data_IF_846784666210
#
_entry.id   IF_846784666210
#
_cell.length_a   1.000
_cell.length_b   1.000
_cell.length_c   1.000
_cell.angle_alpha   90.00
_cell.angle_beta   90.00
_cell.angle_gamma   90.00
#
_symmetry.space_group_name_H-M   'P 1'
#
loop_
_entity.id
_entity.type
_entity.pdbx_description
1 polymer ?
#
# COMPACT_ATOMS: atom_id res chain seq x y z
N UNK A 1 -15.86 53.68 50.61
CA UNK A 1 -14.90 53.05 50.96
C UNK A 1 -15.87 51.43 50.95
N UNK A 2 -16.74 50.90 49.60
CA UNK A 2 -15.77 50.45 49.09
C UNK A 2 -14.21 49.59 49.46
N UNK A 3 -14.34 48.32 48.75
CA UNK A 3 -13.35 47.26 48.70
C UNK A 3 -12.75 46.57 50.42
N UNK A 4 -12.87 45.74 51.11
CA UNK A 4 -12.63 44.88 51.54
C UNK A 4 -13.07 43.70 51.95
N UNK A 5 -14.32 43.31 51.54
CA UNK A 5 -15.01 41.67 52.03
C UNK A 5 -15.67 40.97 50.93
N UNK A 6 -15.05 40.78 50.33
CA UNK A 6 -14.99 40.28 49.12
C UNK A 6 -13.90 38.81 48.78
N UNK A 7 -13.28 38.94 49.27
CA UNK A 7 -12.05 37.95 49.04
C UNK A 7 -11.50 36.87 50.05
N UNK A 8 -12.80 36.44 51.05
CA UNK A 8 -12.46 35.45 52.07
C UNK A 8 -13.76 34.51 52.04
N UNK A 9 -14.99 34.68 51.25
CA UNK A 9 -16.34 33.60 51.26
C UNK A 9 -15.70 32.32 50.02
N UNK A 10 -15.12 32.73 48.96
CA UNK A 10 -15.12 31.61 48.06
C UNK A 10 -13.45 30.21 47.94
N UNK A 11 -12.91 30.51 49.05
CA UNK A 11 -11.99 29.50 49.42
C UNK A 11 -12.54 28.26 50.04
N UNK A 12 -13.75 28.45 50.91
CA UNK A 12 -14.03 27.18 51.63
C UNK A 12 -15.08 25.85 50.78
N UNK A 13 -15.86 26.72 49.78
CA UNK A 13 -16.59 25.50 48.96
C UNK A 13 -15.85 24.53 48.24
N UNK A 14 -15.07 25.03 47.32
CA UNK A 14 -14.30 23.81 46.51
C UNK A 14 -13.27 22.85 47.66
N UNK A 15 -12.70 23.11 48.40
CA UNK A 15 -11.96 22.41 49.47
C UNK A 15 -13.21 21.04 50.27
N UNK A 16 -14.15 21.19 50.33
CA UNK A 16 -15.26 20.61 51.06
C UNK A 16 -15.86 19.12 49.99
N UNK A 17 -16.12 19.80 48.35
CA UNK A 17 -16.23 18.82 47.39
C UNK A 17 -15.30 17.99 47.46
N UNK A 18 -13.65 18.50 47.54
CA UNK A 18 -12.81 17.72 46.94
C UNK A 18 -12.79 16.87 47.82
N UNK A 19 -12.82 16.56 49.30
CA UNK A 19 -12.72 15.97 50.19
C UNK A 19 -13.42 14.94 50.48
N UNK A 20 -15.19 15.24 50.26
CA UNK A 20 -16.21 14.26 50.20
C UNK A 20 -15.45 13.41 49.27
N UNK A 21 -15.37 13.45 47.55
CA UNK A 21 -15.25 12.48 46.63
C UNK A 21 -13.94 11.73 46.92
N UNK A 22 -12.62 12.51 47.46
CA UNK A 22 -11.69 11.58 48.28
C UNK A 22 -11.79 10.16 49.33
N UNK A 23 -13.05 10.76 50.37
CA UNK A 23 -13.67 9.60 51.13
C UNK A 23 -14.38 8.96 50.64
N UNK A 24 -15.29 8.70 48.93
CA UNK A 24 -15.71 7.93 48.84
C UNK A 24 -15.20 7.26 47.91
N UNK A 25 -13.85 7.38 47.66
CA UNK A 25 -12.59 6.64 46.29
C UNK A 25 -12.15 5.34 47.56
N UNK A 26 -11.30 5.98 48.71
CA UNK A 26 -10.84 5.50 49.75
C UNK A 26 -11.50 4.12 50.25
N UNK A 27 -13.16 3.68 49.65
CA UNK A 27 -14.46 3.04 50.50
C UNK A 27 -13.88 1.42 50.08
N UNK A 28 -13.32 1.59 48.93
CA UNK A 28 -13.42 -0.06 48.02
C UNK A 28 -11.96 -0.65 48.19
N UNK A 29 -11.31 -0.64 48.78
CA UNK A 29 -9.51 -1.19 48.78
C UNK A 29 -9.96 -1.72 50.06
N UNK A 30 -9.90 -3.21 50.22
CA UNK A 30 -9.56 -3.74 51.65
C UNK A 30 -10.11 -5.23 51.87
N UNK A 31 -10.13 -6.42 51.05
CA UNK A 31 -8.39 -7.57 51.04
C UNK A 31 -9.56 -8.17 52.51
N UNK A 32 -9.60 -9.48 52.23
CA UNK A 32 -9.47 -10.60 52.42
C UNK A 32 -8.15 -11.70 52.01
N UNK A 33 -7.25 -11.87 52.57
CA UNK A 33 -6.17 -13.20 52.24
C UNK A 33 -6.21 -14.24 53.31
N UNK A 34 -6.25 -15.57 52.85
CA UNK A 34 -5.10 -16.67 53.75
C UNK A 34 -4.41 -17.43 52.46
N UNK A 35 -3.67 -17.54 52.22
CA UNK A 35 -2.73 -18.53 52.98
C UNK A 35 -2.31 -20.02 52.11
N UNK A 36 -1.43 -20.12 51.52
CA UNK A 36 -0.90 -21.23 51.05
C UNK A 36 -0.94 -22.90 51.43
N UNK A 37 -0.84 -23.91 51.05
CA UNK A 37 0.66 -24.74 51.06
C UNK A 37 -0.20 -26.05 50.15
N UNK A 38 1.52 -26.22 49.05
CA UNK A 38 2.38 -27.49 48.46
C UNK A 38 1.55 -28.59 48.30
N UNK A 39 1.83 -29.13 47.42
CA UNK A 39 2.52 -30.85 47.05
C UNK A 39 1.87 -31.50 46.44
N UNK A 40 2.44 -32.16 44.95
CA UNK A 40 2.16 -33.30 44.83
C UNK A 40 1.34 -34.11 43.47
N UNK A 41 2.02 -34.07 42.43
CA UNK A 41 1.95 -35.42 41.54
C UNK A 41 0.65 -36.46 41.40
N UNK A 42 0.21 -36.92 40.31
CA UNK A 42 0.38 -37.92 39.67
C UNK A 42 -1.25 -38.03 39.09
N UNK A 43 -1.37 -38.98 37.78
CA UNK A 43 -1.49 -40.07 37.08
C UNK A 43 -2.98 -40.01 36.78
N UNK A 44 -3.53 -40.07 35.21
CA UNK A 44 -4.66 -41.43 34.69
C UNK A 44 -5.82 -40.97 35.07
N UNK A 45 -6.87 -40.48 34.09
CA UNK A 45 -7.63 -41.75 33.48
C UNK A 45 -8.48 -41.14 32.54
N UNK A 46 -8.93 -41.56 31.29
CA UNK A 46 -9.87 -41.53 30.35
C UNK A 46 -11.54 -42.07 30.59
N UNK A 47 -12.50 -41.23 30.20
CA UNK A 47 -13.36 -41.51 30.02
C UNK A 47 -14.67 -40.70 29.06
N UNK A 48 -15.11 -41.12 28.06
CA UNK A 48 -15.76 -40.28 26.67
C UNK A 48 -17.15 -39.75 27.65
N UNK A 49 -17.81 -38.88 27.19
CA UNK A 49 -18.96 -38.91 26.15
C UNK A 49 -19.34 -37.88 25.43
N UNK A 50 -19.79 -38.19 24.54
CA UNK A 50 -20.17 -36.61 23.53
C UNK A 50 -21.73 -36.74 23.34
N UNK A 51 -22.34 -35.22 22.79
CA UNK A 51 -23.40 -35.17 22.67
C UNK A 51 -24.35 -34.31 24.43
N UNK A 52 -24.95 -33.02 24.30
CA UNK A 52 -25.63 -32.10 23.04
C UNK A 52 -24.90 -30.74 23.34
N UNK A 53 -25.86 -29.57 23.27
CA UNK A 53 -25.39 -28.06 23.32
C UNK A 53 -27.40 -28.06 23.54
N UNK A 54 -27.58 -26.91 24.09
CA UNK A 54 -26.94 -25.42 23.70
C UNK A 54 -26.99 -24.48 25.56
N UNK A 55 -26.93 -23.37 25.73
CA UNK A 55 -27.45 -22.36 25.79
C UNK A 55 -27.10 -21.13 25.30
N UNK A 56 -27.03 -20.33 24.69
CA UNK A 56 -26.89 -18.87 24.34
C UNK A 56 -26.59 -17.72 25.72
N UNK A 57 -25.55 -17.30 26.20
CA UNK A 57 -25.37 -16.42 27.04
C UNK A 57 -24.59 -14.94 25.79
N UNK A 58 -24.79 -14.01 26.16
CA UNK A 58 -24.92 -12.67 25.50
C UNK A 58 -23.90 -12.24 26.15
N UNK A 59 -22.94 -12.25 24.61
CA UNK A 59 -21.68 -11.13 24.48
C UNK A 59 -22.48 -10.05 24.73
N UNK A 60 -21.77 -9.19 25.72
CA UNK A 60 -21.95 -7.57 25.33
C UNK A 60 -21.11 -7.47 24.49
N UNK A 61 -21.38 -6.24 23.90
CA UNK A 61 -20.15 -5.41 23.00
C UNK A 61 -18.97 -5.34 23.76
N UNK A 62 -18.06 -4.90 23.04
CA UNK A 62 -16.51 -4.59 23.40
C UNK A 62 -16.65 -3.21 22.57
N UNK A 63 -17.13 -2.31 23.75
CA UNK A 63 -16.75 -1.03 23.36
C UNK A 63 -15.02 -0.22 22.55
N UNK A 64 -15.04 -1.32 21.46
CA UNK A 64 -13.85 -0.11 20.85
C UNK A 64 -14.03 1.60 21.08
N UNK A 65 -13.80 2.00 21.80
CA UNK A 65 -13.74 3.19 21.55
C UNK A 65 -12.46 4.04 20.04
N UNK A 66 -13.79 5.21 19.84
CA UNK A 66 -13.10 5.02 17.95
C UNK A 66 -11.64 5.57 18.14
N UNK A 67 -10.67 4.76 17.06
CA UNK A 67 -9.42 4.89 17.07
C UNK A 67 -9.40 6.04 16.24
N UNK A 68 -8.80 6.94 17.25
CA UNK A 68 -8.01 8.71 17.04
C UNK A 68 -7.75 8.39 15.68
N UNK A 69 -8.12 8.54 14.46
CA UNK A 69 -7.45 9.04 13.45
C UNK A 69 -6.32 9.66 13.70
N UNK A 70 -5.31 9.76 13.90
CA UNK A 70 -3.88 10.40 14.78
C UNK A 70 -4.09 11.53 13.21
N UNK A 71 -4.95 12.89 13.78
CA UNK A 71 -4.49 14.17 12.49
C UNK A 71 -3.06 14.57 12.89
N UNK A 72 -2.47 14.57 11.82
CA UNK A 72 -1.08 14.65 11.28
C UNK A 72 -0.98 15.80 12.23
N UNK A 73 -0.71 16.01 13.12
CA UNK A 73 -0.48 17.33 14.35
C UNK A 73 1.12 18.58 13.57
N UNK A 74 1.28 17.71 12.55
CA UNK A 74 2.87 18.47 11.54
C UNK A 74 2.16 18.99 10.39
N UNK A 75 2.57 20.49 10.39
CA UNK A 75 1.83 20.94 8.90
C UNK A 75 3.17 20.54 8.32
N UNK A 76 3.07 20.01 7.07
CA UNK A 76 3.81 19.75 6.01
C UNK A 76 5.18 20.77 6.11
N UNK A 77 6.12 20.18 6.58
CA UNK A 77 7.27 21.81 6.62
C UNK A 77 8.10 21.07 5.24
N UNK A 78 7.58 21.81 4.04
CA UNK A 78 8.54 22.09 2.96
C UNK A 78 9.74 22.43 3.52
N UNK A 79 10.79 21.74 2.64
CA UNK A 79 12.09 21.54 2.94
C UNK A 79 12.85 22.42 1.66
N UNK A 80 13.94 23.21 1.99
CA UNK A 80 14.13 24.43 1.02
C UNK A 80 14.56 23.78 -0.06
N UNK A 81 14.62 24.70 -1.44
CA UNK A 81 14.28 24.50 -2.66
C UNK A 81 15.57 24.69 -3.31
N UNK A 82 15.78 23.59 -4.32
CA UNK A 82 16.50 23.05 -5.33
C UNK A 82 16.54 24.03 -6.51
N UNK A 83 16.85 25.02 -6.59
CA UNK A 83 17.38 25.77 -8.07
C UNK A 83 17.14 25.23 -9.62
N UNK A 84 16.33 25.28 -10.52
CA UNK A 84 15.48 24.15 -11.64
C UNK A 84 16.50 24.67 -12.59
N UNK A 85 17.58 25.17 -12.62
CA UNK A 85 18.72 25.66 -13.42
C UNK A 85 19.14 24.55 -14.41
N UNK A 86 18.82 24.28 -15.40
CA UNK A 86 19.12 23.52 -16.95
C UNK A 86 18.61 22.41 -16.59
N UNK A 87 17.35 21.93 -16.42
CA UNK A 87 16.63 20.58 -17.39
C UNK A 87 17.22 20.39 -18.74
N UNK A 88 17.77 19.68 -19.33
CA UNK A 88 18.31 19.46 -20.46
C UNK A 88 16.82 18.79 -20.84
N UNK A 89 16.10 19.79 -21.29
CA UNK A 89 15.20 19.30 -22.62
C UNK A 89 15.87 19.73 -23.63
N UNK A 90 15.39 18.79 -24.70
CA UNK A 90 16.26 18.68 -26.21
C UNK A 90 14.64 18.37 -27.52
N UNK A 91 14.70 18.73 -28.60
CA UNK A 91 13.79 18.01 -29.34
C UNK A 91 14.13 16.69 -30.17
N UNK A 92 13.46 15.60 -29.32
CA UNK A 92 13.85 14.58 -29.70
C UNK A 92 13.76 14.39 -31.13
N UNK A 93 14.52 13.28 -31.89
CA UNK A 93 14.49 12.48 -32.69
C UNK A 93 13.68 11.60 -33.03
N UNK A 94 12.38 11.77 -33.31
CA UNK A 94 11.70 10.84 -33.47
C UNK A 94 11.93 10.05 -34.62
N UNK A 95 11.52 8.36 -34.92
CA UNK A 95 11.47 7.24 -36.17
C UNK A 95 10.66 8.13 -37.18
N UNK A 96 9.53 8.56 -36.66
CA UNK A 96 8.39 9.80 -37.33
C UNK A 96 7.46 7.95 -38.35
N UNK A 97 7.76 7.04 -37.69
CA UNK A 97 7.15 5.43 -38.17
C UNK A 97 5.90 5.19 -37.52
N UNK A 98 5.91 5.88 -35.91
CA UNK A 98 5.08 5.55 -35.04
C UNK A 98 3.76 6.28 -35.45
N UNK A 99 2.37 5.79 -36.29
CA UNK A 99 1.17 6.65 -36.59
C UNK A 99 0.80 6.96 -35.02
N UNK A 100 1.26 7.81 -34.06
CA UNK A 100 0.39 8.10 -33.14
C UNK A 100 0.64 9.49 -32.87
N UNK A 101 0.07 10.14 -32.32
CA UNK A 101 -0.67 11.70 -32.20
C UNK A 101 -0.24 11.42 -30.75
N UNK A 102 1.33 11.57 -29.81
CA UNK A 102 1.58 11.96 -28.09
C UNK A 102 1.13 12.79 -27.88
N UNK A 103 0.59 13.97 -28.37
CA UNK A 103 -0.11 14.52 -27.52
C UNK A 103 -1.43 14.70 -27.03
N UNK A 104 -1.95 13.42 -27.90
CA UNK A 104 -3.43 12.89 -26.80
C UNK A 104 -3.27 11.89 -25.33
N UNK A 105 -1.91 11.71 -25.17
CA UNK A 105 -1.09 10.84 -24.18
C UNK A 105 -0.57 12.15 -23.35
N UNK A 106 -0.67 13.08 -23.48
CA UNK A 106 0.10 14.17 -22.96
C UNK A 106 0.29 13.93 -21.18
N UNK A 107 -0.86 13.79 -20.76
CA UNK A 107 -0.65 13.80 -19.53
C UNK A 107 -0.37 12.90 -18.78
N UNK A 108 -0.36 11.38 -19.35
CA UNK A 108 0.21 10.34 -18.97
C UNK A 108 1.76 10.55 -19.36
N UNK A 109 2.20 11.07 -20.01
CA UNK A 109 3.62 10.82 -20.71
C UNK A 109 4.62 12.13 -19.56
N UNK A 110 3.76 12.99 -19.26
CA UNK A 110 4.41 13.95 -18.36
C UNK A 110 4.53 13.44 -16.85
N UNK A 111 3.09 12.57 -16.37
CA UNK A 111 3.46 12.01 -15.28
C UNK A 111 4.71 11.10 -14.88
N UNK A 112 4.53 10.05 -16.23
CA UNK A 112 5.95 9.39 -16.88
C UNK A 112 7.37 10.48 -16.58
N UNK A 113 7.37 11.25 -17.18
CA UNK A 113 8.34 12.01 -17.31
C UNK A 113 9.27 12.69 -15.37
N UNK A 114 8.05 13.26 -14.92
CA UNK A 114 7.90 13.44 -13.35
C UNK A 114 8.49 11.90 -12.81
N UNK A 115 7.77 10.87 -12.83
CA UNK A 115 7.89 9.96 -11.97
C UNK A 115 9.34 8.84 -12.03
N UNK A 116 9.72 8.99 -12.86
CA UNK A 116 11.01 8.76 -13.91
C UNK A 116 12.37 9.91 -14.27
N UNK A 117 12.30 10.82 -13.29
CA UNK A 117 13.26 11.60 -13.48
C UNK A 117 14.24 11.29 -13.18
N UNK A 118 15.88 11.68 -14.19
CA UNK A 118 16.62 10.66 -14.66
C UNK A 118 17.62 11.01 -13.25
N UNK A 119 18.09 12.17 -12.27
CA UNK A 119 18.67 11.96 -11.23
C UNK A 119 17.78 11.07 -10.10
N UNK A 120 16.54 10.94 -9.67
CA UNK A 120 16.10 10.13 -8.64
C UNK A 120 15.69 8.50 -9.46
N UNK A 121 15.60 8.53 -10.56
CA UNK A 121 15.07 6.98 -11.51
C UNK A 121 15.45 6.18 -10.87
N UNK A 122 17.55 5.74 -10.23
CA UNK A 122 17.90 4.49 -10.00
C UNK A 122 16.58 4.28 -8.49
N UNK A 123 16.78 5.09 -7.73
CA UNK A 123 16.38 5.56 -6.39
C UNK A 123 14.61 5.15 -6.36
N UNK A 124 14.00 5.98 -7.49
CA UNK A 124 12.16 5.13 -7.40
C UNK A 124 11.92 4.34 -8.41
N UNK A 125 13.22 3.71 -9.41
CA UNK A 125 12.69 2.83 -10.36
C UNK A 125 11.96 1.63 -10.02
N UNK A 126 11.86 1.04 -9.11
CA UNK A 126 11.04 -0.50 -8.42
C UNK A 126 9.71 -0.38 -8.44
N UNK A 127 9.18 1.36 -7.64
CA UNK A 127 8.00 1.62 -6.33
C UNK A 127 7.16 2.73 -7.17
N UNK A 128 8.12 3.72 -8.12
CA UNK A 128 7.47 4.64 -8.64
C UNK A 128 7.17 4.66 -10.27
N UNK A 129 8.40 4.87 -10.68
CA UNK A 129 8.76 4.81 -12.29
C UNK A 129 8.34 3.37 -12.74
N UNK A 130 9.05 2.73 -12.68
CA UNK A 130 8.60 1.46 -13.46
C UNK A 130 7.02 1.27 -13.59
N UNK A 131 6.24 1.36 -12.15
CA UNK A 131 5.29 1.04 -12.09
C UNK A 131 4.52 2.00 -13.02
N UNK A 132 5.15 3.54 -13.53
CA UNK A 132 4.34 4.56 -14.34
C UNK A 132 4.46 4.10 -15.81
N UNK A 133 5.61 3.39 -16.05
CA UNK A 133 6.07 3.39 -17.41
C UNK A 133 5.64 2.45 -18.34
N UNK A 134 5.03 1.09 -17.14
CA UNK A 134 4.14 0.19 -17.85
C UNK A 134 2.92 0.47 -18.14
N UNK A 135 2.25 1.37 -17.11
CA UNK A 135 0.98 2.04 -17.07
C UNK A 135 0.73 2.67 -18.49
N UNK A 136 1.98 3.62 -18.90
CA UNK A 136 2.22 4.35 -20.30
C UNK A 136 2.07 3.58 -21.09
N UNK A 137 2.60 2.36 -21.21
CA UNK A 137 2.78 1.79 -21.94
C UNK A 137 1.36 0.96 -22.83
N UNK A 138 0.40 0.49 -21.92
CA UNK A 138 -0.55 0.04 -21.29
C UNK A 138 -1.80 1.02 -22.05
N UNK A 139 -1.62 2.11 -21.49
CA UNK A 139 -2.29 3.30 -22.09
C UNK A 139 -2.42 3.24 -23.37
N UNK A 140 -0.86 3.52 -23.61
CA UNK A 140 -0.59 3.85 -25.22
C UNK A 140 -1.20 2.85 -26.45
N UNK A 141 -1.06 1.55 -25.71
CA UNK A 141 -1.05 0.73 -26.75
C UNK A 141 -3.08 0.48 -26.99
N UNK A 142 -3.55 0.85 -25.79
CA UNK A 142 -5.48 1.13 -25.84
C UNK A 142 -5.21 2.43 -26.63
N UNK A 143 -4.68 2.96 -26.32
CA UNK A 143 -5.47 4.27 -27.48
C UNK A 143 -4.78 4.68 -28.94
N UNK A 144 -3.97 4.09 -28.70
CA UNK A 144 -3.02 3.65 -30.32
C UNK A 144 -3.92 2.53 -31.51
N UNK A 145 -4.51 1.98 -30.86
CA UNK A 145 -5.83 0.70 -31.13
C UNK A 145 -7.23 1.33 -30.92
N UNK A 146 -7.58 2.45 -30.34
CA UNK A 146 -8.80 2.96 -30.26
C UNK A 146 -9.65 2.89 -31.56
N UNK A 147 -9.26 3.03 -32.40
CA UNK A 147 -10.22 2.99 -34.11
C UNK A 147 -10.03 1.48 -34.81
N UNK A 148 -9.27 0.38 -34.22
CA UNK A 148 -9.02 -0.78 -34.67
C UNK A 148 -9.58 -1.79 -34.06
N UNK A 149 -9.73 -3.33 -34.44
CA UNK A 149 -10.45 -4.36 -33.72
C UNK A 149 -8.95 -5.02 -32.94
N UNK A 150 -8.06 -4.37 -33.27
CA UNK A 150 -6.40 -5.22 -32.97
C UNK A 150 -6.10 -4.69 -31.72
N UNK A 151 -5.83 -5.52 -30.84
CA UNK A 151 -5.10 -5.18 -29.28
C UNK A 151 -4.00 -5.35 -28.91
N UNK A 152 -3.11 -5.44 -30.36
CA UNK A 152 -1.17 -5.20 -30.34
C UNK A 152 -0.95 -4.39 -31.23
N UNK A 153 0.11 -4.57 -31.36
CA UNK A 153 1.29 -3.73 -32.42
C UNK A 153 1.78 -4.83 -33.24
N UNK A 154 1.65 -4.83 -34.41
CA UNK A 154 3.20 -5.28 -35.18
C UNK A 154 4.30 -5.10 -34.79
N UNK A 155 5.24 -5.83 -35.14
CA UNK A 155 6.75 -6.02 -34.29
C UNK A 155 7.64 -4.70 -35.00
N UNK A 156 7.25 -4.74 -36.17
CA UNK A 156 8.04 -3.39 -36.54
C UNK A 156 7.15 -1.90 -36.11
N UNK A 157 5.96 -1.63 -36.01
CA UNK A 157 5.20 -0.82 -35.63
C UNK A 157 5.63 -0.40 -33.98
N UNK A 158 6.03 -1.87 -33.08
CA UNK A 158 6.20 -1.84 -31.76
C UNK A 158 7.77 -1.56 -31.32
N UNK A 159 8.52 -1.80 -32.43
CA UNK A 159 9.56 -0.84 -32.49
C UNK A 159 10.04 0.16 -32.58
N UNK A 160 9.30 0.89 -33.69
CA UNK A 160 9.33 2.38 -33.93
C UNK A 160 8.54 3.12 -32.77
N UNK A 161 7.37 2.46 -32.69
CA UNK A 161 6.77 3.66 -31.61
C UNK A 161 7.83 4.09 -29.95
N UNK A 162 7.67 2.12 -29.54
CA UNK A 162 8.56 2.09 -28.53
C UNK A 162 10.07 3.33 -28.35
N UNK A 163 10.30 2.78 -29.87
CA UNK A 163 11.75 3.75 -30.25
C UNK A 163 11.13 5.49 -29.66
N UNK A 164 10.27 5.96 -30.53
CA UNK A 164 9.71 6.78 -30.14
C UNK A 164 9.21 7.63 -28.66
N UNK A 165 8.62 6.70 -27.81
CA UNK A 165 7.93 6.80 -26.59
C UNK A 165 9.22 7.19 -26.09
N UNK A 166 10.57 6.37 -25.74
CA UNK A 166 11.40 6.32 -24.36
C UNK A 166 12.58 7.43 -25.43
N UNK A 167 12.39 8.65 -26.91
CA UNK A 167 13.02 9.35 -26.94
C UNK A 167 12.34 10.70 -26.54
N UNK A 168 10.79 10.56 -26.54
CA UNK A 168 10.50 11.32 -26.04
C UNK A 168 10.23 11.68 -24.37
N UNK A 169 10.97 10.77 -23.67
CA UNK A 169 11.08 10.44 -22.17
C UNK A 169 11.98 10.95 -21.94
N UNK A 170 13.50 10.50 -22.54
CA UNK A 170 14.84 10.82 -22.19
C UNK A 170 14.52 12.10 -23.08
N UNK A 171 14.11 12.98 -24.14
CA UNK A 171 14.14 14.45 -24.30
C UNK A 171 13.78 15.48 -23.40
N UNK A 172 13.13 15.13 -22.14
CA UNK A 172 12.49 15.58 -21.03
C UNK A 172 13.20 15.06 -19.40
N UNK A 173 14.50 14.64 -19.63
CA UNK A 173 14.95 14.06 -18.90
C UNK A 173 14.62 13.07 -17.96
N UNK A 174 13.81 12.21 -18.29
CA UNK A 174 13.55 10.95 -17.56
C UNK A 174 14.50 10.00 -18.22
N UNK A 175 14.99 9.18 -17.23
CA UNK A 175 15.16 7.36 -17.42
C UNK A 175 14.33 6.55 -17.28
N UNK A 176 14.06 5.84 -18.45
CA UNK A 176 13.20 4.73 -18.09
C UNK A 176 14.02 3.56 -18.87
N UNK A 177 15.07 3.37 -19.02
CA UNK A 177 16.17 2.95 -19.28
C UNK A 177 16.33 1.80 -18.86
N UNK A 178 15.93 2.15 -16.93
CA UNK A 178 16.11 1.18 -16.12
C UNK A 178 15.28 0.10 -15.77
N UNK A 179 13.97 0.04 -16.30
CA UNK A 179 12.59 -0.45 -16.23
C UNK A 179 12.56 -1.67 -17.32
N UNK A 180 12.65 -2.81 -16.72
CA UNK A 180 12.58 -3.87 -17.77
C UNK A 180 11.14 -4.16 -18.71
N UNK A 181 10.73 -3.26 -19.26
CA UNK A 181 10.23 -3.27 -20.46
C UNK A 181 10.88 -3.31 -22.34
N UNK A 182 10.13 -3.92 -22.67
CA UNK A 182 10.29 -4.02 -24.33
C UNK A 182 9.94 -3.91 -25.36
N UNK A 183 10.07 -3.24 -26.29
CA UNK A 183 9.21 -3.41 -27.74
C UNK A 183 7.93 -4.32 -28.01
N UNK A 184 8.50 -5.68 -27.45
CA UNK A 184 7.86 -7.05 -27.78
C UNK A 184 6.88 -6.79 -26.68
N UNK A 185 6.37 -6.18 -25.29
CA UNK A 185 5.82 -6.56 -24.19
C UNK A 185 4.26 -5.76 -25.54
N UNK A 186 4.45 -5.00 -26.30
CA UNK A 186 3.41 -4.33 -27.13
C UNK A 186 2.91 -4.93 -28.40
N UNK A 187 3.34 -6.37 -28.33
CA UNK A 187 3.43 -7.21 -29.71
C UNK A 187 2.28 -8.43 -29.14
N UNK A 188 1.60 -8.52 -27.83
CA UNK A 188 1.06 -9.71 -27.16
C UNK A 188 1.50 -11.14 -27.42
N UNK A 189 2.98 -10.78 -27.72
CA UNK A 189 3.87 -12.25 -27.78
C UNK A 189 3.26 -13.78 -28.52
N UNK A 190 2.75 -14.37 -27.34
CA UNK A 190 2.29 -15.75 -27.81
C UNK A 190 1.15 -16.11 -27.24
N UNK A 191 0.13 -14.90 -27.12
CA UNK A 191 -1.24 -14.78 -26.64
C UNK A 191 -1.84 -14.88 -27.84
N UNK A 192 -2.50 -16.00 -27.99
CA UNK A 192 -3.36 -16.42 -29.35
C UNK A 192 -4.43 -15.48 -29.62
N UNK A 193 -4.94 -14.53 -28.78
CA UNK A 193 -6.12 -13.29 -29.12
C UNK A 193 -5.28 -12.13 -29.00
N UNK A 194 -5.91 -11.72 -30.59
CA UNK A 194 -5.35 -9.85 -30.71
C UNK A 194 -6.17 -9.35 -30.59
N UNK A 195 -7.57 -9.87 -31.21
CA UNK A 195 -8.46 -8.84 -31.26
C UNK A 195 -9.46 -8.45 -30.69
N UNK A 196 -10.24 -7.26 -30.65
CA UNK A 196 -11.34 -7.14 -29.58
C UNK A 196 -12.87 -7.96 -29.95
N UNK A 197 -13.05 -8.33 -31.41
CA UNK A 197 -13.68 -9.14 -31.52
C UNK A 197 -13.81 -10.68 -30.94
N UNK A 198 -12.69 -11.33 -30.85
CA UNK A 198 -12.23 -12.88 -30.19
C UNK A 198 -12.35 -12.25 -28.89
N UNK A 199 -11.51 -11.39 -28.67
CA UNK A 199 -11.52 -11.20 -26.98
C UNK A 199 -12.87 -11.35 -26.21
N UNK A 200 -13.74 -10.43 -26.67
CA UNK A 200 -15.08 -9.90 -26.54
C UNK A 200 -16.19 -11.32 -26.21
N UNK A 201 -16.37 -12.00 -26.72
CA UNK A 201 -16.29 -13.31 -27.13
C UNK A 201 -16.14 -14.49 -26.03
N UNK A 202 -14.69 -14.65 -25.67
CA UNK A 202 -13.93 -15.26 -24.71
C UNK A 202 -14.25 -14.95 -23.51
N UNK A 203 -14.12 -13.68 -22.63
CA UNK A 203 -14.03 -12.93 -21.94
C UNK A 203 -15.60 -12.38 -21.33
N UNK A 204 -15.65 -12.49 -20.27
CA UNK A 204 -16.83 -11.86 -19.37
C UNK A 204 -16.49 -10.43 -19.11
N UNK A 205 -16.55 -9.41 -20.37
CA UNK A 205 -16.12 -8.19 -20.19
C UNK A 205 -16.91 -7.11 -18.98
N UNK A 206 -18.35 -7.15 -19.34
CA UNK A 206 -18.73 -6.43 -17.67
C UNK A 206 -18.39 -6.69 -16.77
N UNK A 207 -18.26 -8.35 -16.26
CA UNK A 207 -17.09 -8.41 -15.43
C UNK A 207 -15.81 -7.83 -15.16
N UNK A 208 -15.16 -8.15 -15.95
CA UNK A 208 -13.57 -6.95 -15.99
C UNK A 208 -13.79 -5.74 -15.71
N UNK A 209 -14.70 -5.02 -16.64
CA UNK A 209 -14.62 -3.27 -16.64
C UNK A 209 -15.07 -3.36 -15.24
N UNK A 210 -16.25 -3.88 -14.22
CA UNK A 210 -16.79 -3.93 -13.05
C UNK A 210 -15.43 -3.93 -12.26
N UNK A 211 -14.55 -4.73 -12.07
CA UNK A 211 -13.42 -5.01 -11.78
C UNK A 211 -12.74 -4.13 -11.34
N UNK A 212 -12.26 -3.73 -12.60
CA UNK A 212 -11.11 -2.78 -12.81
C UNK A 212 -11.44 -0.94 -12.73
N UNK A 213 -13.01 -0.98 -13.21
CA UNK A 213 -12.98 0.58 -13.31
C UNK A 213 -12.88 1.41 -12.55
N UNK A 214 -12.67 1.04 -11.07
CA UNK A 214 -12.63 1.50 -9.63
C UNK A 214 -11.91 0.77 -9.00
N UNK A 215 -10.50 0.82 -8.51
CA UNK A 215 -9.48 -0.02 -7.86
C UNK A 215 -9.25 0.63 -6.68
N UNK A 216 -10.25 0.59 -5.55
CA UNK A 216 -9.55 0.23 -4.44
C UNK A 216 -8.28 -0.19 -3.61
N UNK A 217 -6.99 0.56 -3.45
CA UNK A 217 -5.78 0.49 -3.02
C UNK A 217 -5.70 -0.90 -2.00
N UNK A 218 -6.39 -0.60 -0.95
CA UNK A 218 -6.20 -1.47 -0.18
C UNK A 218 -7.07 -2.82 -0.14
N UNK A 219 -8.00 -2.88 -0.63
CA UNK A 219 -8.91 -4.16 -1.12
C UNK A 219 -7.89 -4.81 -2.06
N UNK A 220 -7.27 -4.08 -3.13
CA UNK A 220 -6.82 -4.96 -4.20
C UNK A 220 -5.47 -5.22 -4.03
N UNK A 221 -4.81 -4.83 -3.01
CA UNK A 221 -3.44 -5.43 -2.34
C UNK A 221 -4.11 -6.79 -1.38
N UNK A 222 -4.93 -6.87 -0.95
CA UNK A 222 -5.02 -7.62 0.50
C UNK A 222 -6.00 -8.79 0.06
N UNK A 223 -7.02 -8.55 -1.24
CA UNK A 223 -8.27 -9.34 -1.74
C UNK A 223 -8.12 -9.08 -3.12
N UNK A 224 -7.40 -9.22 -4.06
CA UNK A 224 -7.34 -8.80 -5.25
C UNK A 224 -8.66 -9.17 -5.94
N UNK A 225 -9.31 -8.11 -6.72
CA UNK A 225 -10.94 -8.24 -7.10
C UNK A 225 -10.49 -7.91 -9.27
N UNK A 226 -9.52 -7.24 -9.21
CA UNK A 226 -9.33 -6.34 -10.31
C UNK A 226 -8.03 -7.62 -11.32
N UNK A 227 -6.73 -7.64 -10.26
CA UNK A 227 -5.86 -8.50 -10.78
C UNK A 227 -6.53 -10.04 -10.77
N UNK A 228 -7.36 -10.72 -9.90
CA UNK A 228 -7.99 -11.72 -10.31
C UNK A 228 -8.30 -12.07 -11.69
N UNK A 229 -9.43 -10.69 -11.74
CA UNK A 229 -10.14 -10.78 -13.01
C UNK A 229 -9.37 -10.45 -14.14
N UNK A 230 -8.50 -10.16 -14.13
CA UNK A 230 -7.61 -9.87 -14.92
C UNK A 230 -6.59 -10.92 -15.23
N UNK A 231 -6.19 -12.04 -14.14
CA UNK A 231 -5.79 -13.19 -14.59
C UNK A 231 -7.07 -14.15 -15.31
N UNK A 232 -7.67 -14.38 -14.24
CA UNK A 232 -8.91 -15.26 -14.78
C UNK A 232 -9.21 -15.17 -16.69
N UNK A 233 -9.22 -13.68 -17.23
CA UNK A 233 -9.28 -13.50 -18.25
C UNK A 233 -8.21 -14.24 -19.16
N UNK A 234 -6.66 -13.51 -18.88
CA UNK A 234 -5.64 -14.11 -19.59
C UNK A 234 -5.52 -15.77 -19.23
N UNK A 235 -5.93 -16.33 -18.61
CA UNK A 235 -6.34 -18.15 -18.59
C UNK A 235 -7.26 -18.19 -20.15
N UNK A 236 -8.39 -17.38 -19.70
CA UNK A 236 -9.11 -17.88 -20.91
C UNK A 236 -8.80 -17.81 -21.85
N UNK A 237 -7.82 -16.64 -22.19
CA UNK A 237 -7.49 -16.00 -23.50
C UNK A 237 -6.19 -16.88 -23.80
N UNK A 238 -5.28 -17.69 -22.84
CA UNK A 238 -4.24 -18.62 -23.14
C UNK A 238 -4.64 -19.97 -23.61
N UNK A 239 -5.83 -20.67 -22.93
CA UNK A 239 -6.51 -21.88 -22.93
C UNK A 239 -7.70 -21.94 -24.46
N UNK A 240 -8.39 -20.55 -24.64
CA UNK A 240 -9.45 -21.26 -25.93
C UNK A 240 -8.61 -20.51 -27.04
N UNK A 241 -7.38 -20.04 -27.19
CA UNK A 241 -7.10 -20.27 -28.80
C UNK A 241 -6.33 -21.30 -29.09
N UNK A 242 -5.81 -21.85 -28.02
CA UNK A 242 -5.33 -23.42 -27.76
C UNK A 242 -6.20 -24.04 -28.88
N UNK A 243 -7.63 -24.49 -28.93
CA UNK A 243 -8.77 -25.14 -29.02
C UNK A 243 -8.94 -24.42 -31.01
N UNK A 244 -8.72 -23.63 -30.69
CA UNK A 244 -9.01 -23.39 -32.49
C UNK A 244 -7.58 -22.94 -33.23
N UNK A 245 -6.13 -23.18 -32.66
CA UNK A 245 -5.12 -23.61 -32.91
C UNK A 245 -4.38 -24.62 -33.28
N UNK A 246 -5.32 -26.25 -33.47
CA UNK A 246 -4.62 -27.37 -33.60
C UNK A 246 -5.24 -27.90 -34.84
N UNK A 247 -4.17 -26.86 -35.91
CA UNK A 247 -3.37 -27.24 -37.05
C UNK A 247 -2.30 -26.76 -37.44
N UNK A 248 -1.37 -26.92 -36.76
CA UNK A 248 0.14 -27.02 -37.10
C UNK A 248 1.23 -27.59 -36.28
N UNK A 249 1.79 -28.88 -36.65
CA UNK A 249 2.68 -29.35 -35.80
C UNK A 249 4.27 -28.27 -35.91
N UNK A 250 4.70 -27.39 -35.18
CA UNK A 250 5.56 -27.11 -35.45
C UNK A 250 6.94 -26.84 -34.05
N UNK A 251 7.87 -27.42 -33.58
CA UNK A 251 8.96 -27.37 -33.13
C UNK A 251 8.89 -25.98 -31.97
N UNK A 252 9.25 -25.27 -30.77
CA UNK A 252 9.58 -24.16 -30.30
C UNK A 252 8.34 -23.96 -29.50
N UNK A 253 7.37 -24.68 -28.69
CA UNK A 253 6.17 -24.35 -28.14
C UNK A 253 6.54 -23.08 -26.86
N UNK A 254 5.96 -22.23 -26.89
CA UNK A 254 6.31 -20.83 -26.05
C UNK A 254 5.79 -21.80 -24.63
N UNK A 255 6.53 -21.84 -23.20
CA UNK A 255 6.14 -22.19 -21.95
C UNK A 255 4.70 -21.66 -21.56
N UNK A 256 3.86 -22.46 -21.32
CA UNK A 256 2.64 -22.11 -20.82
C UNK A 256 2.46 -20.58 -19.92
N UNK A 257 3.72 -20.63 -19.36
CA UNK A 257 3.61 -19.23 -18.63
C UNK A 257 4.02 -17.99 -18.83
N UNK A 258 4.69 -17.97 -20.26
CA UNK A 258 4.74 -16.67 -21.08
C UNK A 258 3.36 -16.52 -22.07
N UNK A 259 2.70 -17.51 -22.25
CA UNK A 259 1.79 -17.34 -23.14
C UNK A 259 0.57 -16.49 -21.99
N UNK A 260 0.77 -17.17 -20.38
CA UNK A 260 -0.26 -16.47 -19.76
C UNK A 260 0.26 -14.75 -19.45
N UNK A 261 1.67 -14.79 -19.44
CA UNK A 261 1.98 -13.40 -19.14
C UNK A 261 1.90 -12.54 -20.14
N UNK A 262 1.95 -12.72 -21.61
CA UNK A 262 1.33 -12.41 -22.83
C UNK A 262 0.15 -11.66 -22.63
N UNK A 263 -0.90 -13.02 -22.57
CA UNK A 263 -2.16 -12.38 -22.96
C UNK A 263 -2.75 -11.68 -21.50
N UNK A 264 -2.17 -11.74 -20.14
CA UNK A 264 -2.18 -10.47 -19.82
C UNK A 264 -2.31 -8.84 -20.15
N UNK A 265 -0.85 -8.77 -20.84
CA UNK A 265 -0.58 -7.54 -21.56
C UNK A 265 -1.62 -6.98 -22.78
N UNK A 266 -2.28 -8.49 -23.06
CA UNK A 266 -3.53 -8.49 -24.12
C UNK A 266 -4.54 -7.80 -23.44
N UNK A 267 -5.62 -7.87 -22.16
CA UNK A 267 -6.72 -7.90 -21.12
C UNK A 267 -6.15 -6.66 -21.37
N UNK A 268 -4.77 -5.87 -20.78
CA UNK A 268 -4.38 -4.65 -20.42
C UNK A 268 -4.89 -3.61 -21.45
N UNK A 269 -4.54 -4.07 -22.82
CA UNK A 269 -4.85 -3.04 -23.74
C UNK A 269 -6.25 -2.98 -24.08
N UNK A 270 -6.93 -3.82 -23.63
CA UNK A 270 -8.51 -4.29 -23.63
C UNK A 270 -9.23 -2.71 -22.73
N UNK A 271 -8.38 -3.39 -21.49
CA UNK A 271 -9.01 -2.37 -20.61
C UNK A 271 -8.50 -0.90 -20.77
N UNK A 272 -7.54 -0.46 -21.06
CA UNK A 272 -7.09 0.81 -21.81
C UNK A 272 -7.84 1.40 -22.63
N UNK A 273 -8.03 0.57 -23.73
CA UNK A 273 -9.19 0.54 -25.03
C UNK A 273 -10.37 1.34 -24.21
N UNK A 274 -11.42 0.83 -23.09
CA UNK A 274 -12.60 0.94 -23.04
C UNK A 274 -12.45 2.15 -21.41
N UNK A 275 -11.76 2.12 -20.82
CA UNK A 275 -11.30 3.26 -19.38
C UNK A 275 -10.86 4.17 -19.87
N UNK A 276 -10.96 5.41 -18.97
CA UNK A 276 -10.45 6.66 -19.54
C UNK A 276 -9.24 6.40 -19.35
N UNK A 277 -8.07 7.68 -19.69
CA UNK A 277 -6.79 7.57 -19.38
C UNK A 277 -6.49 7.22 -17.93
N UNK A 278 -6.96 8.43 -17.16
CA UNK A 278 -6.93 7.98 -16.07
C UNK A 278 -7.61 7.17 -14.73
N UNK A 279 -8.35 6.39 -15.62
CA UNK A 279 -8.79 5.75 -14.35
C UNK A 279 -8.15 4.52 -14.83
N UNK A 280 -7.73 3.82 -16.03
CA UNK A 280 -6.45 3.51 -16.05
C UNK A 280 -5.47 3.20 -16.03
N UNK A 281 -5.06 4.52 -15.90
CA UNK A 281 -3.89 4.79 -15.05
C UNK A 281 -3.37 4.53 -13.38
N UNK A 282 -4.35 4.79 -12.95
CA UNK A 282 -4.73 4.49 -11.62
C UNK A 282 -4.50 3.30 -11.20
N UNK A 283 -5.79 2.73 -11.71
CA UNK A 283 -5.88 0.84 -11.84
C UNK A 283 -4.61 0.11 -11.91
N UNK A 284 -3.61 0.46 -13.13
CA UNK A 284 -2.28 -0.15 -13.68
C UNK A 284 -1.41 0.26 -12.51
N UNK A 285 -1.46 1.54 -12.01
CA UNK A 285 -0.11 1.59 -10.77
C UNK A 285 -0.57 1.17 -9.46
N UNK A 286 -1.89 1.04 -9.56
CA UNK A 286 -2.52 0.14 -8.14
C UNK A 286 -1.85 -1.44 -7.55
N UNK A 287 -2.14 -1.97 -9.22
CA UNK A 287 -2.18 -3.05 -9.39
C UNK A 287 -0.79 -3.25 -9.15
N UNK A 288 0.17 -2.60 -9.82
CA UNK A 288 1.84 -2.73 -9.71
C UNK A 288 1.99 -2.54 -8.67
N UNK A 289 1.63 -1.26 -7.46
CA UNK A 289 1.82 -1.01 -6.35
C UNK A 289 1.96 -2.18 -4.75
N UNK A 290 0.90 -2.87 -5.50
CA UNK A 290 0.27 -4.52 -4.95
C UNK A 290 0.86 -5.01 -4.81
N UNK A 291 1.75 -5.52 -6.36
CA UNK A 291 2.89 -6.70 -6.83
C UNK A 291 3.74 -6.12 -6.17
N UNK A 292 4.87 -5.17 -6.33
CA UNK A 292 5.73 -4.81 -5.75
C UNK A 292 6.10 -4.66 -4.15
N UNK A 293 5.02 -4.11 -3.64
CA UNK A 293 4.87 -4.38 -2.19
C UNK A 293 4.79 -6.23 -1.14
N UNK A 294 5.00 -7.01 -2.05
CA UNK A 294 5.08 -8.14 -1.64
C UNK A 294 6.12 -9.10 -1.53
N UNK A 295 7.68 -8.31 -1.98
CA UNK A 295 8.82 -8.68 -1.42
C UNK A 295 9.85 -7.50 -1.10
N UNK A 296 11.19 -8.11 -0.61
CA UNK A 296 12.01 -7.15 -0.33
C UNK A 296 12.98 -6.79 -1.53
N UNK A 297 13.39 -5.58 -2.07
CA UNK A 297 13.54 -5.23 -3.22
C UNK A 297 14.87 -4.90 -3.19
N UNK A 298 15.70 -5.06 -1.51
CA UNK A 298 17.05 -4.51 -1.34
C UNK A 298 17.76 -6.08 -1.47
N UNK A 299 19.42 -5.94 -2.14
CA UNK A 299 19.82 -6.85 -2.48
C UNK A 299 20.85 -7.12 -1.60
N UNK A 300 20.93 -8.32 -0.08
CA UNK A 300 21.68 -8.79 0.45
C UNK A 300 23.05 -9.44 0.11
N UNK A 301 24.03 -8.95 0.78
CA UNK A 301 25.34 -9.84 0.22
C UNK A 301 25.32 -10.77 1.74
N UNK A 302 26.32 -11.81 2.01
CA UNK A 302 26.61 -12.36 3.35
C UNK A 302 27.27 -11.59 4.33
N UNK A 303 26.36 -11.38 5.12
CA UNK A 303 26.75 -10.18 6.77
C UNK A 303 27.37 -10.99 7.58
N UNK A 304 28.51 -11.04 6.96
CA UNK A 304 29.91 -11.99 7.73
C UNK A 304 30.34 -11.39 9.16
N UNK A 305 30.71 -9.73 8.52
CA UNK A 305 31.07 -9.01 9.78
C UNK A 305 30.10 -8.63 10.88
N UNK A 306 28.66 -8.79 10.64
CA UNK A 306 27.68 -8.60 12.10
C UNK A 306 27.76 -10.14 12.49
N UNK A 307 27.58 -10.57 11.82
CA UNK A 307 27.59 -12.37 12.41
C UNK A 307 28.53 -12.73 13.42
N UNK A 308 29.88 -12.10 12.83
CA UNK A 308 31.18 -12.20 13.75
C UNK A 308 31.05 -11.72 14.94
N UNK A 309 30.75 -10.08 15.10
CA UNK A 309 30.53 -9.33 15.73
C UNK A 309 29.42 -9.55 16.99
N UNK A 310 27.82 -10.11 16.18
CA UNK A 310 26.55 -10.25 17.10
C UNK A 310 26.77 -11.83 17.65
N UNK A 311 27.32 -13.03 17.14
CA UNK A 311 26.90 -14.40 17.73
C UNK A 311 27.37 -14.42 19.40
N UNK A 312 27.60 -14.02 20.05
CA UNK A 312 27.90 -14.45 21.20
C UNK A 312 27.29 -13.38 22.48
N UNK A 313 26.12 -12.94 22.14
CA UNK A 313 26.15 -11.24 22.85
C UNK A 313 24.98 -11.59 24.19
N UNK A 314 25.94 -11.25 25.28
CA UNK A 314 25.03 -11.19 26.25
C UNK A 314 25.04 -9.70 26.78
N UNK A 315 24.32 -9.04 26.40
CA UNK A 315 23.97 -7.17 26.35
C UNK A 315 24.87 -6.61 25.63
N UNK A 316 24.28 -4.94 24.97
CA UNK A 316 24.43 -4.65 23.96
C UNK A 316 26.38 -4.22 23.81
N UNK A 317 26.44 -4.92 22.59
CA UNK A 317 27.56 -4.49 22.56
C UNK A 317 28.31 -3.87 20.98
N UNK A 318 28.57 -2.61 21.61
CA UNK A 318 29.35 -0.98 21.02
C UNK A 318 29.72 -1.61 19.28
N UNK A 319 30.78 -3.09 19.60
CA UNK A 319 31.01 -3.11 17.70
C UNK A 319 29.78 -4.41 17.17
N UNK A 320 29.00 -4.95 17.89
CA UNK A 320 28.15 -5.40 16.56
C UNK A 320 26.92 -4.21 16.22
N UNK A 321 26.66 -3.29 16.83
CA UNK A 321 25.80 -2.20 16.47
C UNK A 321 26.62 -1.56 15.20
N UNK A 322 28.11 -1.20 15.91
CA UNK A 322 28.82 -0.16 14.58
C UNK A 322 28.35 -1.47 13.34
N UNK A 323 29.01 -2.47 13.70
CA UNK A 323 28.63 -3.22 12.47
C UNK A 323 27.64 -3.48 11.73
N UNK A 324 26.37 -4.04 12.69
CA UNK A 324 25.30 -3.67 11.59
C UNK A 324 25.27 -2.21 11.19
N UNK A 325 24.64 -1.04 11.31
CA UNK A 325 24.77 -0.17 11.21
C UNK A 325 26.00 0.08 9.67
N UNK A 326 26.97 -0.06 10.02
CA UNK A 326 27.66 0.13 8.64
C UNK A 326 27.36 -1.25 7.52
N UNK A 327 26.44 -2.02 7.77
CA UNK A 327 25.93 -3.16 7.03
C UNK A 327 24.89 -2.33 6.44
N UNK A 328 23.99 -1.65 7.04
CA UNK A 328 22.69 -1.17 7.16
C UNK A 328 22.84 0.14 5.95
N UNK A 329 23.76 0.57 6.19
CA UNK A 329 24.14 2.27 5.22
C UNK A 329 24.76 1.79 3.91
N UNK A 330 25.07 0.57 3.68
CA UNK A 330 25.25 -0.06 2.41
C UNK A 330 24.50 -0.46 1.60
N UNK A 331 23.29 -0.97 2.81
CA UNK A 331 22.23 -1.52 1.61
C UNK A 331 21.38 -0.03 1.43
N UNK A 332 21.03 0.57 2.82
CA UNK A 332 19.85 1.76 2.57
C UNK A 332 20.38 2.49 0.83
N UNK A 333 21.60 2.60 0.33
CA UNK A 333 22.19 3.33 -0.71
C UNK A 333 21.27 2.56 -1.70
N UNK A 334 20.97 1.83 -1.84
CA UNK A 334 20.87 0.93 -3.08
C UNK A 334 19.02 1.72 -3.88
N UNK A 335 18.17 1.79 -2.85
CA UNK A 335 16.71 2.47 -3.61
C UNK A 335 16.01 2.85 -2.48
N UNK A 336 14.77 3.95 -2.61
CA UNK A 336 13.82 3.98 -1.77
C UNK A 336 13.00 3.13 -1.68
N UNK A 337 12.49 2.60 -0.86
CA UNK A 337 11.23 1.43 -0.57
C UNK A 337 10.08 2.00 -0.04
N UNK A 338 8.82 1.33 -0.07
CA UNK A 338 7.70 1.59 0.56
C UNK A 338 7.88 0.91 2.52
N UNK A 339 7.27 1.38 2.86
CA UNK A 339 7.03 0.77 4.53
C UNK A 339 6.78 -0.70 4.64
N UNK A 340 6.12 -1.28 3.46
CA UNK A 340 5.69 -2.52 3.39
C UNK A 340 6.92 -3.17 2.85
N UNK A 341 7.58 -2.55 2.18
CA UNK A 341 8.67 -3.43 1.51
C UNK A 341 10.16 -3.62 3.02
N UNK A 342 10.05 -2.63 3.61
CA UNK A 342 10.96 -2.38 4.66
C UNK A 342 11.05 -3.47 5.73
N UNK A 343 9.41 -3.85 6.08
CA UNK A 343 8.74 -4.76 6.78
C UNK A 343 9.55 -6.23 6.20
N UNK A 344 9.50 -6.31 5.02
CA UNK A 344 9.97 -7.14 4.16
C UNK A 344 11.53 -7.61 4.36
N UNK A 345 12.05 -6.54 4.10
CA UNK A 345 13.17 -6.61 4.09
C UNK A 345 14.10 -6.84 5.29
N UNK A 346 13.29 -6.18 6.52
CA UNK A 346 14.02 -6.23 7.85
C UNK A 346 13.90 -7.45 8.10
N UNK A 347 12.36 -8.04 7.98
CA UNK A 347 12.54 -9.64 8.29
C UNK A 347 13.40 -10.28 7.20
N UNK A 348 13.79 -10.60 5.61
CA UNK A 348 14.61 -11.07 5.27
C UNK A 348 16.33 -11.09 5.92
N UNK A 349 16.25 -9.97 6.27
CA UNK A 349 17.39 -9.53 6.90
C UNK A 349 18.21 -10.74 8.55
N UNK A 350 17.13 -10.41 9.18
CA UNK A 350 16.86 -10.55 10.47
C UNK A 350 17.39 -12.28 10.40
N UNK A 351 16.40 -13.30 9.34
CA UNK A 351 16.53 -14.36 8.95
C UNK A 351 17.90 -14.69 8.84
N UNK A 352 18.44 -13.89 7.55
CA UNK A 352 19.95 -14.11 7.40
C UNK A 352 21.01 -14.75 8.55
N UNK A 353 20.90 -13.31 9.36
CA UNK A 353 21.71 -13.30 10.52
C UNK A 353 20.94 -14.52 11.59
N UNK A 354 20.06 -14.72 11.95
CA UNK A 354 19.63 -16.01 12.59
C UNK A 354 20.32 -17.31 12.05
N UNK A 355 20.34 -17.43 10.86
CA UNK A 355 21.25 -18.65 10.13
C UNK A 355 22.46 -18.54 10.52
N UNK A 356 22.91 -17.30 10.72
CA UNK A 356 24.65 -17.02 10.81
C UNK A 356 24.48 -17.46 12.31
N UNK A 357 23.75 -17.59 12.79
CA UNK A 357 23.63 -18.15 14.16
C UNK A 357 23.71 -16.76 15.47
N UNK A 358 23.02 -15.64 15.03
CA UNK A 358 22.68 -14.14 15.65
C UNK A 358 21.32 -14.76 16.23
N UNK A 359 21.04 -15.09 17.24
CA UNK A 359 19.83 -15.58 17.98
C UNK A 359 18.64 -14.21 18.85
N UNK A 360 19.79 -13.63 19.69
CA UNK A 360 19.36 -12.29 20.21
C UNK A 360 19.01 -11.01 19.28
N UNK A 361 17.30 -10.70 19.52
CA UNK A 361 17.29 -9.22 18.73
C UNK A 361 17.62 -8.01 18.83
N UNK A 362 18.85 -8.19 17.91
CA UNK A 362 19.66 -7.07 17.60
C UNK A 362 19.78 -5.85 16.74
N UNK A 363 18.35 -5.84 15.99
CA UNK A 363 17.42 -4.65 15.59
C UNK A 363 17.27 -3.42 16.77
N UNK A 364 16.44 -4.39 17.81
CA UNK A 364 16.47 -3.95 19.22
C UNK A 364 17.37 -3.10 20.25
N UNK A 365 18.46 -4.14 20.04
CA UNK A 365 19.66 -3.45 21.14
C UNK A 365 20.04 -2.47 20.33
N UNK A 366 19.89 -2.41 19.29
CA UNK A 366 21.01 -1.05 18.23
C UNK A 366 20.07 -0.09 18.07
N UNK A 367 18.98 -0.13 18.18
CA UNK A 367 17.63 0.74 17.59
C UNK A 367 17.76 0.91 16.34
N UNK A 368 17.38 -0.06 15.60
CA UNK A 368 17.27 0.04 14.02
C UNK A 368 15.27 0.38 13.93
N UNK A 369 15.11 0.84 12.65
CA UNK A 369 14.02 1.05 12.26
C UNK A 369 14.17 1.21 10.92
N UNK A 370 12.69 0.79 10.93
CA UNK A 370 12.51 0.76 9.27
C UNK A 370 12.80 1.02 8.73
N UNK A 371 12.65 2.55 8.45
CA UNK A 371 13.62 3.68 7.46
C UNK A 371 14.99 3.63 7.23
N UNK A 372 15.96 2.91 8.15
CA UNK A 372 17.11 2.43 7.44
C UNK A 372 17.26 1.82 6.76
N UNK A 373 16.31 1.12 6.17
CA UNK A 373 16.88 0.32 4.96
C UNK A 373 16.24 0.65 3.85
N UNK A 374 15.63 2.35 4.19
CA UNK A 374 15.36 3.16 2.93
C UNK A 374 16.47 4.25 2.51
N UNK A 375 16.93 4.74 1.72
CA UNK A 375 17.71 5.58 1.24
C UNK A 375 17.34 6.71 2.15
N UNK A 376 18.73 7.18 2.90
CA UNK A 376 18.91 8.70 3.60
C UNK A 376 19.67 9.53 3.08
N UNK A 377 20.08 9.78 1.25
CA UNK A 377 20.88 11.04 0.72
C UNK A 377 20.65 12.34 0.80
N UNK A 378 21.87 12.70 1.22
CA UNK A 378 22.15 14.22 0.76
C UNK A 378 21.08 15.07 0.73
N UNK A 379 19.89 15.71 0.26
CA UNK A 379 19.11 16.54 0.28
C UNK A 379 18.25 16.53 1.53
N UNK A 380 18.10 15.58 2.10
CA UNK A 380 17.02 14.96 3.05
C UNK A 380 17.45 15.44 4.70
N UNK A 381 18.67 14.87 4.98
CA UNK A 381 19.05 14.53 6.15
C UNK A 381 18.25 13.75 7.22
N UNK A 382 17.06 12.93 6.62
CA UNK A 382 16.22 12.44 6.98
C UNK A 382 15.68 11.40 6.50
N UNK A 383 16.06 10.11 6.04
CA UNK A 383 15.95 8.72 5.47
C UNK A 383 13.80 8.91 5.80
N UNK A 384 13.35 8.13 4.83
CA UNK A 384 11.88 8.41 4.92
C UNK A 384 11.00 6.90 3.88
N UNK A 385 10.42 6.46 4.14
CA UNK A 385 9.33 5.29 3.74
C UNK A 385 8.56 5.87 2.13
N UNK A 386 8.37 5.35 1.69
CA UNK A 386 7.12 5.74 0.22
C UNK A 386 5.89 5.01 1.18
N UNK A 387 5.14 5.23 0.71
CA UNK A 387 3.59 5.05 1.22
C UNK A 387 3.38 3.93 0.10
N UNK A 388 2.96 2.78 0.77
CA UNK A 388 2.44 1.36 -0.17
C UNK A 388 1.62 2.09 -1.35
N UNK A 389 1.02 2.65 -1.37
CA UNK A 389 0.39 3.44 -3.05
C UNK A 389 1.20 4.58 -2.71
N UNK A 390 2.91 4.85 -3.54
CA UNK A 390 3.27 6.10 -3.48
C UNK A 390 2.94 7.09 -4.27
N UNK A 391 2.39 8.59 -3.78
CA UNK A 391 1.84 9.30 -5.17
C UNK A 391 3.28 9.66 -6.06
N UNK A 392 2.33 10.42 -7.44
CA UNK A 392 3.41 11.06 -8.25
C UNK A 392 4.79 11.95 -7.66
N UNK A 393 5.57 11.56 -8.30
CA UNK A 393 6.34 13.07 -7.82
C UNK A 393 6.42 14.27 -8.56
N UNK A 394 5.87 14.90 -7.14
CA UNK A 394 5.79 15.94 -7.16
C UNK A 394 7.10 17.32 -7.74
N UNK A 395 6.53 18.35 -8.87
CA UNK A 395 7.62 19.20 -8.99
C UNK A 395 7.29 20.43 -8.86
N UNK A 396 8.11 21.57 -8.65
CA UNK A 396 7.34 22.86 -7.76
C UNK A 396 8.75 23.32 -8.69
N UNK A 397 8.39 24.29 -9.22
CA UNK A 397 9.77 25.53 -9.81
C UNK A 397 10.69 26.23 -8.25
N UNK A 398 9.84 25.94 -7.27
CA UNK A 398 10.56 26.83 -6.43
C UNK A 398 11.26 26.03 -5.41
N UNK A 399 10.61 24.64 -4.91
CA UNK A 399 11.23 23.96 -4.10
C UNK A 399 11.99 22.45 -4.63
N UNK A 400 12.05 22.48 -5.99
CA UNK A 400 12.62 21.30 -6.73
C UNK A 400 11.53 20.06 -6.76
N UNK A 401 12.12 18.63 -7.16
CA UNK A 401 11.68 17.33 -6.85
C UNK A 401 11.65 17.00 -6.21
N UNK A 402 10.04 16.91 -5.38
CA UNK A 402 9.64 16.28 -3.90
C UNK A 402 8.88 14.85 -4.63
N UNK A 403 8.95 13.85 -3.41
CA UNK A 403 8.01 12.76 -3.64
C UNK A 403 7.24 12.97 -1.82
N UNK A 404 6.39 12.34 -2.06
CA UNK A 404 5.06 12.18 -0.42
C UNK A 404 5.86 10.81 0.51
N UNK A 405 6.70 11.09 1.37
CA UNK A 405 6.91 10.06 2.17
C UNK A 405 5.39 9.87 3.16
N UNK A 406 5.50 8.94 3.81
CA UNK A 406 4.56 8.22 4.47
C UNK A 406 4.23 8.49 6.17
N UNK A 407 5.33 8.26 6.52
CA UNK A 407 5.89 8.58 7.89
C UNK A 407 7.31 9.01 7.86
N UNK A 408 7.66 9.45 8.60
CA UNK A 408 9.13 9.72 9.68
C UNK A 408 9.55 8.70 9.60
N UNK A 409 9.49 7.46 9.65
CA UNK A 409 9.03 6.79 11.08
C UNK A 409 10.27 5.99 11.79
N UNK A 410 10.12 6.37 12.73
CA UNK A 410 11.04 5.54 13.83
C UNK A 410 10.03 4.65 14.70
N UNK A 411 9.81 3.57 13.59
CA UNK A 411 9.28 2.37 13.72
C UNK A 411 10.29 1.37 13.89
N UNK A 412 10.23 0.32 15.22
CA UNK A 412 11.16 -0.13 14.93
C UNK A 412 10.97 -1.65 13.98
N UNK A 413 11.97 -1.71 13.48
CA UNK A 413 12.35 -3.37 12.45
C UNK A 413 11.58 -4.10 13.29
N UNK A 414 11.00 -5.52 12.48
CA UNK A 414 10.99 -6.78 13.13
C UNK A 414 12.06 -7.42 12.96
N UNK A 415 12.31 -8.06 13.98
CA UNK A 415 12.95 -9.17 14.06
C UNK A 415 12.39 -10.78 13.64
N UNK A 416 12.97 -11.56 13.16
CA UNK A 416 11.78 -12.54 12.71
C UNK A 416 11.68 -13.79 13.91
N UNK A 417 10.84 -14.19 14.10
CA UNK A 417 10.15 -14.99 15.35
C UNK A 417 10.17 -16.43 14.90
N UNK A 418 11.20 -17.41 15.37
CA UNK A 418 11.41 -18.53 14.70
C UNK A 418 10.18 -19.75 14.29
N UNK A 419 9.17 -19.19 14.46
CA UNK A 419 7.76 -19.93 14.19
C UNK A 419 7.02 -19.53 13.38
N UNK A 420 7.08 -18.56 12.48
CA UNK A 420 6.28 -18.14 11.24
C UNK A 420 7.04 -16.92 9.99
N UNK A 421 7.72 -17.83 9.34
CA UNK A 421 7.52 -17.38 7.93
C UNK A 421 6.31 -17.36 6.93
N UNK A 422 5.03 -16.78 8.19
CA UNK A 422 4.05 -16.60 7.54
C UNK A 422 4.27 -15.32 6.72
N UNK A 423 3.92 -14.98 5.52
CA UNK A 423 3.94 -13.48 4.90
C UNK A 423 2.89 -12.52 6.07
N UNK A 424 3.85 -11.74 6.31
CA UNK A 424 3.00 -10.74 7.43
C UNK A 424 1.83 -10.35 6.62
N UNK A 425 0.90 -11.07 6.31
CA UNK A 425 -0.35 -10.44 5.67
C UNK A 425 -1.16 -9.37 6.83
N UNK A 426 -0.50 -7.93 6.73
CA UNK A 426 -1.62 -6.88 7.46
C UNK A 426 -2.76 -6.49 7.03
N UNK A 427 -3.24 -7.52 5.74
CA UNK A 427 -4.64 -7.33 5.45
C UNK A 427 -5.41 -8.18 6.63
N UNK A 428 -5.84 -7.27 7.94
CA UNK A 428 -6.70 -7.51 9.37
C UNK A 428 -8.06 -8.46 7.81
N UNK A 429 -8.18 -9.78 8.28
CA UNK A 429 -9.42 -10.19 8.09
C UNK A 429 -10.68 -9.25 8.38
N UNK A 430 -11.29 -9.45 7.29
CA UNK A 430 -12.95 -8.07 7.78
C UNK A 430 -13.39 -9.40 8.84
N UNK A 431 -13.29 -8.59 9.49
CA UNK A 431 -14.20 -8.82 10.55
C UNK A 431 -15.59 -8.19 10.05
N UNK A 432 -16.51 -9.01 9.49
CA UNK A 432 -17.60 -8.54 8.50
C UNK A 432 -18.36 -7.88 10.30
N UNK A 433 -18.62 -6.85 9.98
CA UNK A 433 -19.65 -6.37 11.45
C UNK A 433 -21.22 -6.75 10.82
N UNK A 434 -21.45 -7.33 11.81
CA UNK A 434 -22.65 -7.81 11.41
C UNK A 434 -23.65 -6.52 10.71
N UNK A 435 -24.06 -6.97 9.15
CA UNK A 435 -25.15 -5.94 8.69
C UNK A 435 -26.58 -5.60 9.52
N UNK A 436 -26.05 -4.37 9.86
CA UNK A 436 -27.39 -3.85 10.53
C UNK A 436 -28.74 -3.76 9.47
N UNK A 437 -29.72 -4.37 10.09
CA UNK A 437 -30.97 -4.61 8.99
C UNK A 437 -31.32 -3.40 8.40
N UNK A 438 -31.08 -3.99 7.28
CA UNK A 438 -31.76 -2.49 6.26
C UNK A 438 -33.42 -2.91 6.45
N UNK A 439 -33.68 -1.85 7.08
CA UNK A 439 -35.25 -1.14 6.93
C UNK A 439 -35.55 -1.35 5.46
N UNK A 440 -36.45 -2.61 5.17
CA UNK A 440 -37.41 -2.74 3.95
C UNK A 440 -38.13 -1.39 4.18
N UNK A 441 -38.29 -0.67 2.94
CA UNK A 441 -39.06 0.36 2.68
C UNK A 441 -40.28 -0.40 2.36
N UNK A 442 -40.93 -0.23 3.56
CA UNK A 442 -42.67 -0.78 3.14
C UNK A 442 -43.23 0.33 2.36
N UNK A 443 -44.16 -0.21 1.31
CA UNK A 443 -44.57 0.97 0.11
C UNK A 443 -45.73 1.40 0.93
N UNK A 444 -46.12 2.76 1.14
CA UNK A 444 -47.27 3.43 1.33
C UNK A 444 -47.85 3.65 0.78
N UNK A 445 -49.42 2.98 0.33
CA UNK A 445 -50.07 4.10 0.08
C UNK A 445 -51.08 5.16 0.44
N UNK A 446 -51.15 6.35 0.49
CA UNK A 446 -52.07 7.03 0.23
C UNK A 446 -52.49 7.82 1.86
N UNK A 447 -52.27 8.97 1.77
CA UNK A 447 -53.42 10.17 2.06
C UNK A 447 -53.78 10.10 3.37
N UNK A 448 -53.69 11.82 3.90
CA UNK A 448 -54.71 12.96 4.34
C UNK A 448 -53.94 13.79 5.92
N UNK A 449 -53.64 14.69 5.92
CA UNK A 449 -53.52 15.95 6.74
C UNK A 449 -54.60 15.64 7.73
N UNK A 450 -52.99 15.87 8.72
CA UNK A 450 -53.99 17.41 9.54
C UNK A 450 -52.64 17.39 10.75
N UNK A 451 -52.12 18.42 10.46
CA UNK A 451 -51.03 19.10 11.13
C UNK A 451 -51.40 20.00 12.35
N UNK A 452 -50.55 19.34 13.37
CA UNK A 452 -50.76 20.49 14.38
C UNK A 452 -49.13 20.08 15.20
N UNK A 453 -48.80 21.22 15.04
CA UNK A 453 -46.67 21.34 15.47
C UNK A 453 -47.01 21.16 17.02
N UNK A 454 -46.39 20.90 17.82
CA UNK A 454 -45.71 20.77 19.24
C UNK A 454 -43.93 20.74 19.15
N UNK A 455 -43.76 22.46 19.06
CA UNK A 455 -42.66 22.67 19.67
C UNK A 455 -42.31 22.84 20.94
N UNK A 456 -41.79 22.05 21.56
CA UNK A 456 -41.69 22.24 23.04
C UNK A 456 -39.87 22.27 23.71
N UNK A 457 -39.58 22.78 24.32
CA UNK A 457 -38.51 23.71 24.04
C UNK A 457 -36.66 23.67 24.76
N UNK A 458 -36.11 23.58 24.34
CA UNK A 458 -34.50 23.40 24.71
C UNK A 458 -34.01 24.77 25.55
N UNK A 459 -34.95 25.68 25.96
CA UNK A 459 -34.11 27.06 26.61
C UNK A 459 -34.57 27.22 27.19
N UNK A 460 -35.08 26.40 28.84
CA UNK A 460 -34.61 26.63 30.07
C UNK A 460 -34.02 25.89 31.09
N UNK A 461 -32.70 26.01 30.98
CA UNK A 461 -31.88 25.20 31.65
C UNK A 461 -30.59 25.79 31.86
N UNK A 462 -30.81 27.24 31.42
CA UNK A 462 -29.21 28.31 31.69
C UNK A 462 -29.85 29.83 32.00
N UNK A 463 -31.12 29.73 33.34
CA UNK A 463 -31.21 31.13 34.05
C UNK A 463 -31.73 30.71 35.35
N UNK A 464 -31.41 29.73 35.89
CA UNK A 464 -31.77 29.51 37.66
C UNK A 464 -30.36 28.77 38.30
N UNK A 465 -29.20 30.09 37.92
CA UNK A 465 -28.53 29.84 38.90
C UNK A 465 -27.81 31.31 39.43
N UNK A 466 -28.62 32.63 38.81
CA UNK A 466 -27.88 33.73 38.80
C UNK A 466 -29.06 34.48 39.76
N UNK A 467 -30.16 34.06 40.97
CA UNK A 467 -30.94 34.30 41.52
C UNK A 467 -31.18 33.81 43.03
N UNK A 468 -30.28 33.72 43.48
CA UNK A 468 -30.31 33.78 45.21
C UNK A 468 -28.91 33.86 46.09
#
# INVERSE_FOLDING_TARGET
MRCFKAAVSIKGFLCHSLLIFTIWLSSFQGVDALQETAGASSLISSTSVHADSPISELFEPIEISPAVIPQNPYPQESLPPMNPSVWNTYDPVLTGRCPMNFSAISSVINRTVSDCFAPFAPFLGNVICCPQVSSLLHIFLGHYNSNSDQLVLSKAAASDCFSDITSILASRGANSSICPVKALNLTGGSCPVKDVTTFEKMVNTSKLLDSCSLVDPIKECCRPVCQAAIVEAAVLLSVGGSTIAASSTVVGQPSEVDALSDCKGVVFSWLSKKLSMDAANTAFRVLSACKVNKVCPLEFKEPSEVIKACRTLAAPNPSCCSSLNAYIARIQNQMLITNRQAINCATQFGSMLQKGGVMTNIFELCDVDLKDFSFQGLIMNVGCLLRSLPADVVFDNFTGVGFTCDLSDNIAAPWPSSSSMSTLTLCAPEMSLPALPTLQKSQNPGYRSSGFKFVAPIFSFFVFSILL
#
